data_IF_050271943072
#
_entry.id   IF_050271943072
#
_cell.length_a   1.000
_cell.length_b   1.000
_cell.length_c   1.000
_cell.angle_alpha   90.00
_cell.angle_beta   90.00
_cell.angle_gamma   90.00
#
_symmetry.space_group_name_H-M   'P 1'
#
loop_
_entity.id
_entity.type
_entity.pdbx_description
1 polymer ?
#
# COMPACT_ATOMS: atom_id res chain seq x y z
N UNK A 1 -45.80 45.89 -44.44
CA UNK A 1 -46.21 44.07 -44.58
C UNK A 1 -44.70 44.08 -44.10
N UNK A 2 -44.15 44.28 -42.63
CA UNK A 2 -42.44 44.17 -42.23
C UNK A 2 -42.39 42.64 -42.00
N UNK A 3 -41.45 42.18 -42.84
CA UNK A 3 -41.03 40.99 -42.26
C UNK A 3 -39.63 41.07 -41.22
N UNK A 4 -39.96 40.56 -39.80
CA UNK A 4 -39.00 40.52 -38.79
C UNK A 4 -38.12 38.84 -39.32
N UNK A 5 -36.64 39.20 -39.73
CA UNK A 5 -35.71 38.31 -39.74
C UNK A 5 -35.78 37.63 -38.32
N UNK A 6 -35.58 36.73 -37.27
CA UNK A 6 -34.93 36.42 -36.16
C UNK A 6 -33.83 35.52 -36.52
N UNK A 7 -32.97 36.07 -36.37
CA UNK A 7 -31.37 35.59 -35.77
C UNK A 7 -31.74 34.22 -34.83
N UNK A 8 -31.72 33.27 -34.61
CA UNK A 8 -31.13 32.52 -33.43
C UNK A 8 -29.87 31.59 -33.83
N UNK A 9 -28.95 32.59 -32.55
CA UNK A 9 -27.28 32.37 -32.45
C UNK A 9 -27.62 30.86 -31.38
N UNK A 10 -27.28 29.89 -32.34
CA UNK A 10 -26.86 28.78 -31.35
C UNK A 10 -25.54 28.95 -31.20
N UNK A 11 -25.73 28.86 -29.39
CA UNK A 11 -24.60 28.82 -28.63
C UNK A 11 -23.64 27.59 -28.45
N UNK A 12 -22.59 26.94 -29.01
CA UNK A 12 -22.04 26.22 -29.10
C UNK A 12 -20.99 25.96 -27.71
N UNK A 13 -21.51 25.18 -26.33
CA UNK A 13 -20.84 25.27 -25.16
C UNK A 13 -19.98 23.90 -25.85
N UNK A 14 -18.51 24.30 -25.75
CA UNK A 14 -17.68 23.49 -25.88
C UNK A 14 -17.05 23.35 -24.26
N UNK A 15 -17.80 22.00 -24.19
CA UNK A 15 -17.39 21.13 -22.18
C UNK A 15 -15.84 20.95 -23.02
N UNK A 16 -14.87 21.97 -22.53
CA UNK A 16 -13.65 21.44 -22.42
C UNK A 16 -13.23 20.21 -20.96
N UNK A 17 -13.02 19.18 -21.31
CA UNK A 17 -12.43 17.97 -20.47
C UNK A 17 -11.35 18.53 -19.63
N UNK A 18 -11.13 19.24 -18.89
CA UNK A 18 -10.12 19.56 -17.51
C UNK A 18 -9.80 18.11 -17.63
N UNK A 19 -8.55 17.51 -18.28
CA UNK A 19 -7.61 16.62 -18.04
C UNK A 19 -6.78 17.13 -16.51
N UNK A 20 -7.74 16.84 -15.58
CA UNK A 20 -6.52 16.60 -14.37
C UNK A 20 -5.62 16.19 -15.00
N UNK A 21 -4.26 17.02 -14.78
CA UNK A 21 -2.75 16.56 -14.61
C UNK A 21 -2.57 16.01 -13.50
N UNK A 22 -1.87 15.06 -13.44
CA UNK A 22 -1.54 14.18 -12.16
C UNK A 22 -0.04 15.37 -11.86
N UNK A 23 -0.16 15.67 -10.39
CA UNK A 23 0.57 16.20 -9.73
C UNK A 23 1.90 15.98 -10.54
N UNK A 24 2.70 16.50 -11.22
CA UNK A 24 3.74 15.92 -11.95
C UNK A 24 5.38 15.95 -11.11
N UNK A 25 6.18 15.02 -10.96
CA UNK A 25 7.09 15.12 -10.14
C UNK A 25 8.23 16.53 -10.56
N UNK A 26 9.02 16.83 -9.81
CA UNK A 26 10.43 17.52 -10.60
C UNK A 26 11.36 16.27 -11.32
N UNK A 27 11.12 15.16 -11.04
CA UNK A 27 11.96 14.57 -11.94
C UNK A 27 11.83 14.25 -13.16
N UNK A 28 10.56 14.91 -13.77
CA UNK A 28 9.63 15.09 -14.96
C UNK A 28 10.72 15.27 -16.43
N UNK A 29 10.98 14.82 -17.57
CA UNK A 29 11.61 15.01 -18.39
C UNK A 29 13.69 14.54 -18.00
N UNK A 30 13.83 14.19 -16.99
CA UNK A 30 15.04 13.78 -16.90
C UNK A 30 15.66 12.66 -16.74
N UNK A 31 16.78 11.92 -17.79
CA UNK A 31 17.09 10.84 -18.03
C UNK A 31 17.48 9.75 -17.11
N UNK A 32 16.94 8.82 -17.32
CA UNK A 32 17.42 7.80 -16.13
C UNK A 32 19.08 7.87 -15.47
N UNK A 33 18.96 7.16 -14.36
CA UNK A 33 20.42 7.19 -13.69
C UNK A 33 21.20 6.62 -14.61
N UNK A 34 22.35 6.52 -15.06
CA UNK A 34 23.30 5.95 -16.18
C UNK A 34 23.28 4.22 -15.80
N UNK A 35 23.38 3.68 -15.27
CA UNK A 35 23.00 2.33 -14.75
C UNK A 35 21.40 1.89 -14.97
N UNK A 36 20.41 2.69 -15.32
CA UNK A 36 19.18 2.14 -15.27
C UNK A 36 18.45 2.47 -16.74
N UNK A 37 17.79 1.47 -17.06
CA UNK A 37 16.83 0.93 -18.19
C UNK A 37 15.29 0.49 -17.98
N UNK A 38 14.23 1.22 -18.96
CA UNK A 38 13.16 0.14 -18.58
C UNK A 38 13.27 -0.97 -18.53
N UNK A 39 12.19 -2.12 -18.20
CA UNK A 39 12.42 -3.12 -17.71
C UNK A 39 13.08 -3.69 -16.54
N UNK A 40 14.00 -2.54 -16.07
CA UNK A 40 15.13 -3.11 -14.98
C UNK A 40 14.71 -3.27 -14.23
N UNK A 41 15.33 -4.07 -13.17
CA UNK A 41 15.58 -3.98 -11.14
C UNK A 41 17.16 -3.69 -10.96
N UNK A 42 17.12 -2.32 -10.00
CA UNK A 42 18.58 -2.34 -9.47
C UNK A 42 18.32 -1.91 -8.32
N UNK A 43 19.33 -2.37 -7.69
CA UNK A 43 19.95 -2.16 -6.33
C UNK A 43 20.91 -0.83 -5.82
N UNK A 44 20.19 -0.08 -5.12
CA UNK A 44 20.90 1.15 -4.77
C UNK A 44 20.91 1.47 -3.31
N UNK A 45 21.77 2.47 -2.77
CA UNK A 45 21.49 3.30 -1.36
C UNK A 45 21.13 4.15 -1.77
N UNK A 46 20.51 4.97 -0.21
CA UNK A 46 20.58 6.17 -0.01
C UNK A 46 21.29 6.89 1.10
N UNK A 47 21.62 7.66 1.30
CA UNK A 47 22.38 8.54 3.01
C UNK A 47 20.72 9.20 2.80
N UNK A 48 20.36 9.13 4.33
CA UNK A 48 19.63 8.99 4.80
C UNK A 48 19.62 10.91 5.58
N UNK A 49 18.69 12.08 5.94
CA UNK A 49 19.00 12.97 6.89
C UNK A 49 19.63 12.68 8.11
N UNK A 50 19.69 11.75 8.64
CA UNK A 50 20.62 11.41 9.80
C UNK A 50 21.97 10.49 9.74
N UNK A 51 22.40 10.74 8.24
CA UNK A 51 23.15 10.37 8.00
C UNK A 51 23.43 8.77 8.17
N UNK A 52 22.43 8.08 8.25
CA UNK A 52 23.14 6.48 7.67
C UNK A 52 22.71 5.67 6.15
N UNK A 53 23.49 5.37 5.81
CA UNK A 53 22.91 4.86 4.85
C UNK A 53 21.99 3.58 4.48
N UNK A 54 21.12 3.46 3.76
CA UNK A 54 20.30 2.45 3.42
C UNK A 54 19.63 2.17 1.81
N UNK A 55 19.64 0.85 2.17
CA UNK A 55 19.25 0.22 0.06
C UNK A 55 18.23 0.20 0.21
N UNK A 56 17.66 0.06 -1.06
CA UNK A 56 16.68 -0.64 -1.43
C UNK A 56 16.59 -1.06 -3.10
N UNK A 57 15.71 -2.28 -3.42
CA UNK A 57 15.56 -1.90 -4.87
C UNK A 57 14.52 -1.13 -5.32
N UNK A 58 14.84 -0.68 -6.82
CA UNK A 58 13.79 0.12 -7.36
C UNK A 58 13.60 -0.87 -8.99
N UNK A 59 12.24 -1.03 -9.66
CA UNK A 59 12.17 -1.22 -10.58
C UNK A 59 11.71 -0.34 -11.57
N UNK A 60 12.47 -0.57 -12.70
CA UNK A 60 11.59 0.79 -13.57
C UNK A 60 10.70 0.09 -14.52
N UNK A 61 9.26 0.19 -14.76
CA UNK A 61 8.34 -0.71 -15.68
C UNK A 61 9.26 -0.29 -16.99
N UNK A 62 9.01 -1.39 -18.10
CA UNK A 62 9.35 -1.27 -19.47
C UNK A 62 9.21 0.02 -20.23
N UNK A 63 7.56 0.16 -19.91
CA UNK A 63 6.75 1.41 -20.76
C UNK A 63 7.35 2.82 -20.02
N UNK A 64 8.26 2.79 -19.37
CA UNK A 64 8.63 4.14 -18.52
C UNK A 64 9.05 5.01 -19.80
N UNK A 65 7.94 6.46 -19.42
CA UNK A 65 8.50 7.52 -20.17
C UNK A 65 8.36 9.05 -19.36
N UNK A 66 9.88 9.12 -19.56
CA UNK A 66 10.76 10.51 -18.70
C UNK A 66 9.42 11.43 -18.75
N UNK A 67 9.12 11.17 -19.42
CA UNK A 67 7.84 13.13 -19.70
C UNK A 67 6.78 12.46 -19.68
N UNK A 68 5.84 10.98 -18.96
CA UNK A 68 4.86 10.65 -18.97
C UNK A 68 4.89 10.24 -17.05
N UNK A 69 4.07 11.21 -16.40
CA UNK A 69 3.94 10.60 -14.89
C UNK A 69 3.22 8.91 -14.99
N UNK A 70 4.26 8.28 -14.04
CA UNK A 70 3.94 6.66 -13.06
C UNK A 70 3.73 7.09 -12.19
N UNK A 71 3.13 6.13 -11.69
CA UNK A 71 2.72 5.81 -10.13
C UNK A 71 3.87 5.12 -9.34
N UNK A 72 3.94 5.32 -7.93
CA UNK A 72 5.04 4.72 -7.31
C UNK A 72 4.52 3.92 -6.30
N UNK A 73 5.07 2.12 -5.97
CA UNK A 73 4.61 1.53 -5.28
C UNK A 73 5.49 1.11 -4.21
N UNK A 74 5.78 1.64 -3.22
CA UNK A 74 6.28 0.80 -1.75
C UNK A 74 5.55 -0.14 -1.01
N UNK A 75 6.72 -1.63 -1.45
CA UNK A 75 6.64 -2.85 -0.62
C UNK A 75 7.59 -2.87 -0.08
N UNK A 76 6.68 -3.44 1.46
CA UNK A 76 7.95 -3.43 2.34
C UNK A 76 7.70 -5.02 2.94
N UNK A 77 9.18 -5.67 2.94
CA UNK A 77 9.43 -6.82 3.74
C UNK A 77 9.08 -7.55 5.18
N UNK A 78 8.42 -8.80 5.27
CA UNK A 78 8.33 -9.40 6.89
C UNK A 78 9.80 -9.19 7.80
N UNK A 79 9.78 -9.23 9.11
CA UNK A 79 10.84 -9.31 9.41
C UNK A 79 11.48 -10.97 9.77
N UNK A 80 13.33 -10.48 9.65
CA UNK A 80 14.08 -10.99 8.98
C UNK A 80 14.18 -11.58 7.82
N UNK A 81 13.12 -10.96 6.34
CA UNK A 81 13.20 -10.83 5.37
C UNK A 81 14.02 -9.82 4.36
N UNK A 82 14.07 -9.80 2.95
CA UNK A 82 15.10 -8.73 2.65
C UNK A 82 14.22 -7.85 1.40
N UNK A 83 14.64 -6.80 0.83
CA UNK A 83 13.80 -6.30 -0.23
C UNK A 83 14.17 -6.89 -1.31
N UNK A 84 15.17 -7.82 -1.38
CA UNK A 84 15.22 -9.06 -2.64
C UNK A 84 13.78 -10.14 -2.62
N UNK A 85 13.86 -10.34 -1.22
CA UNK A 85 12.84 -11.98 -1.17
C UNK A 85 11.62 -10.88 -1.20
N UNK A 86 11.16 -9.77 -0.73
CA UNK A 86 10.04 -9.00 -0.86
C UNK A 86 9.58 -8.60 -2.54
N UNK A 87 10.64 -8.26 -3.03
CA UNK A 87 10.37 -8.22 -4.77
C UNK A 87 9.75 -9.48 -5.26
N UNK A 88 10.42 -10.42 -5.35
CA UNK A 88 9.97 -11.57 -5.62
C UNK A 88 8.72 -12.44 -5.14
N UNK A 89 8.34 -12.12 -3.61
CA UNK A 89 7.50 -12.39 -3.29
C UNK A 89 6.20 -11.59 -3.55
N UNK A 90 6.04 -10.56 -3.72
CA UNK A 90 5.04 -9.31 -3.76
C UNK A 90 4.62 -8.95 -5.64
N UNK A 91 5.76 -9.64 -6.36
CA UNK A 91 5.97 -9.29 -7.71
C UNK A 91 5.09 -8.17 -8.81
N UNK A 92 5.41 -6.71 -7.92
CA UNK A 92 5.38 -5.58 -8.23
C UNK A 92 6.25 -5.65 -9.30
N UNK A 93 7.04 -6.16 -9.53
CA UNK A 93 8.12 -6.01 -10.23
C UNK A 93 7.97 -7.11 -12.01
N UNK A 94 6.77 -8.08 -11.66
CA UNK A 94 5.92 -8.46 -12.96
C UNK A 94 5.55 -7.21 -13.63
N UNK A 95 5.44 -7.21 -14.99
CA UNK A 95 4.84 -6.65 -15.77
C UNK A 95 3.47 -7.28 -16.30
N UNK A 96 3.15 -8.24 -16.26
CA UNK A 96 1.82 -9.38 -16.24
C UNK A 96 0.85 -8.43 -15.25
N UNK A 97 1.31 -8.43 -13.83
CA UNK A 97 0.47 -7.38 -12.81
C UNK A 97 0.92 -5.76 -12.73
N UNK A 98 2.06 -5.38 -12.96
CA UNK A 98 1.78 -4.47 -12.91
C UNK A 98 3.41 -3.62 -14.01
N UNK A 99 2.32 -3.21 -15.32
CA UNK A 99 3.28 -2.91 -16.55
C UNK A 99 3.48 -0.85 -16.36
N UNK A 100 3.19 -0.58 -14.98
CA UNK A 100 3.02 1.18 -15.40
C UNK A 100 3.92 1.51 -14.36
N UNK A 101 3.92 1.02 -12.84
CA UNK A 101 4.24 1.75 -12.07
C UNK A 101 5.89 1.11 -11.57
N UNK A 102 6.50 2.03 -11.15
CA UNK A 102 7.82 2.23 -10.54
C UNK A 102 7.53 1.39 -9.00
N UNK A 103 8.44 0.04 -9.09
CA UNK A 103 7.98 -0.30 -7.93
C UNK A 103 9.15 -0.31 -7.18
N UNK A 104 9.39 0.03 -5.26
CA UNK A 104 10.26 0.24 -4.63
C UNK A 104 10.33 -0.90 -3.82
N UNK A 105 11.42 -1.38 -3.31
CA UNK A 105 11.32 -2.73 -2.13
C UNK A 105 12.75 -1.76 -1.03
N UNK A 106 12.02 -0.89 -0.36
CA UNK A 106 13.14 -0.74 0.78
C UNK A 106 13.55 -2.08 1.41
N UNK A 107 15.02 -2.08 2.42
CA UNK A 107 15.51 -2.79 3.05
C UNK A 107 15.45 -1.86 4.84
N UNK A 108 14.78 -2.57 5.44
CA UNK A 108 14.98 -2.47 7.11
C UNK A 108 16.19 -3.01 7.51
N UNK A 109 16.38 -1.74 8.55
CA UNK A 109 17.47 -1.68 9.16
C UNK A 109 17.64 -3.38 10.14
N UNK A 110 18.59 -3.95 9.81
CA UNK A 110 18.32 -5.49 11.17
C UNK A 110 17.13 -6.76 10.52
N UNK A 111 16.88 -6.42 9.05
CA UNK A 111 15.64 -7.16 8.30
C UNK A 111 14.43 -6.75 8.82
N UNK A 112 14.63 -5.45 9.68
CA UNK A 112 12.86 -5.28 10.43
C UNK A 112 12.54 -3.57 10.19
N UNK A 113 11.41 -3.51 10.45
CA UNK A 113 10.89 -1.89 10.50
C UNK A 113 10.19 -1.65 11.73
N UNK A 114 10.02 -0.08 12.18
CA UNK A 114 9.42 0.19 12.78
C UNK A 114 8.29 -0.04 13.25
N UNK A 115 8.17 -0.42 14.29
CA UNK A 115 6.69 -0.68 14.69
C UNK A 115 6.56 -2.41 15.93
N UNK A 116 7.79 -3.20 15.20
CA UNK A 116 7.98 -3.89 15.21
C UNK A 116 8.56 -4.17 17.41
N UNK A 117 8.48 -4.85 17.85
CA UNK A 117 9.32 -4.77 19.43
C UNK A 117 10.77 -4.23 19.57
N UNK A 118 11.33 -5.19 18.75
CA UNK A 118 12.50 -4.96 18.65
C UNK A 118 13.24 -3.94 17.73
N UNK A 119 12.33 -2.69 17.11
CA UNK A 119 12.90 -1.61 16.23
C UNK A 119 12.71 -0.17 16.65
N UNK A 120 13.42 -0.58 17.96
CA UNK A 120 13.31 1.08 18.86
C UNK A 120 14.33 1.86 17.94
N UNK A 121 14.07 3.48 18.34
CA UNK A 121 14.78 4.33 18.02
C UNK A 121 15.07 4.22 16.60
N UNK A 122 14.28 3.49 15.67
CA UNK A 122 14.29 3.42 13.79
C UNK A 122 13.13 4.18 13.63
N UNK A 123 13.53 5.12 12.83
CA UNK A 123 12.30 6.21 12.02
C UNK A 123 12.11 5.67 10.68
N UNK A 124 11.40 4.68 10.23
CA UNK A 124 11.33 4.03 8.78
C UNK A 124 10.02 4.49 8.25
N UNK A 125 9.54 5.27 8.83
CA UNK A 125 8.38 6.63 8.17
C UNK A 125 9.18 7.65 7.89
N UNK A 126 10.06 8.77 8.26
CA UNK A 126 10.74 9.38 7.69
C UNK A 126 11.75 8.83 6.94
N UNK A 127 12.44 7.66 6.49
CA UNK A 127 13.04 6.97 5.91
C UNK A 127 12.46 7.07 4.40
N UNK A 128 11.07 6.34 4.91
CA UNK A 128 10.13 5.87 3.52
C UNK A 128 9.87 7.72 2.28
N UNK A 129 9.48 8.57 3.16
CA UNK A 129 9.27 9.94 2.91
C UNK A 129 10.50 10.66 2.43
N UNK A 130 11.34 10.26 2.99
CA UNK A 130 12.66 10.89 2.08
C UNK A 130 13.27 9.78 0.84
N UNK A 131 13.04 8.87 0.84
CA UNK A 131 12.90 7.73 -0.22
C UNK A 131 12.22 8.44 -1.07
N UNK A 132 10.73 9.03 -1.00
CA UNK A 132 9.82 9.12 -2.20
C UNK A 132 10.23 10.90 -2.35
N UNK A 133 10.69 11.81 -2.11
CA UNK A 133 11.63 13.41 -1.72
C UNK A 133 12.12 12.37 -3.30
N UNK A 134 13.31 11.71 -2.57
CA UNK A 134 14.58 11.61 -3.71
C UNK A 134 14.10 10.70 -5.17
N UNK A 135 12.74 10.01 -4.96
CA UNK A 135 12.48 9.65 -6.33
C UNK A 135 11.66 10.85 -7.14
N UNK A 136 10.93 11.73 -6.33
CA UNK A 136 10.29 12.85 -7.11
C UNK A 136 11.19 13.69 -7.50
N UNK A 137 12.35 13.61 -7.29
CA UNK A 137 13.16 14.12 -7.81
C UNK A 137 14.01 13.88 -9.02
N UNK A 138 13.93 12.55 -9.21
CA UNK A 138 14.99 11.88 -10.54
C UNK A 138 13.52 11.02 -11.45
N UNK A 139 12.67 10.97 -11.10
CA UNK A 139 11.86 9.69 -11.90
C UNK A 139 10.02 10.75 -12.15
N UNK A 140 9.63 10.76 -13.39
CA UNK A 140 8.59 11.29 -13.50
C UNK A 140 7.75 10.46 -13.01
N UNK A 141 7.04 11.10 -11.87
CA UNK A 141 6.11 10.32 -10.66
C UNK A 141 4.69 11.48 -10.99
N UNK A 142 3.30 10.30 -11.07
CA UNK A 142 2.91 11.41 -10.50
C UNK A 142 2.32 11.30 -9.10
N UNK A 143 2.33 12.49 -8.64
CA UNK A 143 2.14 12.38 -6.90
C UNK A 143 0.98 12.28 -6.17
N UNK A 144 -0.13 12.09 -7.08
CA UNK A 144 -1.21 11.79 -7.02
C UNK A 144 -1.44 9.95 -6.77
N UNK A 145 -0.57 9.65 -7.08
CA UNK A 145 -0.74 8.14 -7.62
C UNK A 145 0.35 7.29 -6.55
N UNK A 146 0.47 7.55 -5.50
CA UNK A 146 1.67 6.87 -4.58
C UNK A 146 1.47 5.75 -3.74
N UNK A 147 1.48 4.47 -3.79
CA UNK A 147 0.47 3.87 -2.44
C UNK A 147 2.07 2.89 -1.82
N UNK A 148 1.35 2.21 -0.73
CA UNK A 148 2.37 1.54 -0.27
C UNK A 148 1.35 -0.15 0.04
N UNK A 149 2.55 -1.12 0.08
CA UNK A 149 1.94 -2.55 0.32
C UNK A 149 3.07 -2.84 1.33
N UNK A 150 2.76 -4.56 1.97
CA UNK A 150 3.76 -4.77 3.15
C UNK A 150 3.28 -6.06 3.56
N UNK A 151 4.41 -7.35 3.67
CA UNK A 151 3.57 -8.24 4.79
C UNK A 151 4.23 -8.03 5.94
N UNK A 152 3.64 -8.66 6.96
CA UNK A 152 4.01 -9.08 8.27
C UNK A 152 4.04 -7.78 8.87
N UNK A 153 5.35 -7.64 9.31
CA UNK A 153 6.05 -6.18 10.29
C UNK A 153 5.99 -5.29 8.96
N UNK A 154 6.38 -5.67 7.78
CA UNK A 154 5.80 -4.47 6.63
C UNK A 154 4.71 -3.84 6.61
N UNK A 155 3.76 -5.05 6.56
CA UNK A 155 2.29 -4.63 6.84
C UNK A 155 1.74 -3.63 8.03
N UNK A 156 2.85 -3.91 8.70
CA UNK A 156 2.85 -2.94 10.24
C UNK A 156 2.96 -1.77 10.23
N UNK A 157 4.00 -1.91 9.32
CA UNK A 157 4.85 -0.48 8.73
C UNK A 157 3.83 0.54 7.82
N UNK A 158 2.95 -0.54 6.84
CA UNK A 158 2.33 -0.31 5.61
C UNK A 158 1.08 0.89 6.45
N UNK A 159 0.53 0.04 7.61
CA UNK A 159 -0.07 0.44 8.43
C UNK A 159 -0.20 2.24 9.25
N UNK A 160 1.55 2.26 9.71
CA UNK A 160 1.99 3.33 10.42
C UNK A 160 2.13 4.54 9.72
N UNK A 161 2.27 4.11 8.07
CA UNK A 161 2.40 5.49 7.10
C UNK A 161 1.15 5.92 6.79
N UNK A 162 -0.13 4.96 7.08
CA UNK A 162 -1.37 5.35 6.81
C UNK A 162 -1.81 6.28 8.14
N UNK A 163 -1.41 5.72 9.47
CA UNK A 163 -1.73 6.59 10.34
C UNK A 163 -0.91 7.84 11.14
N UNK A 164 0.20 7.74 10.20
CA UNK A 164 1.64 9.34 10.22
C UNK A 164 0.87 10.36 9.54
N UNK A 165 0.78 11.67 10.50
CA UNK A 165 -0.23 12.60 9.67
C UNK A 165 0.58 13.43 8.36
N UNK A 166 1.71 13.05 8.11
CA UNK A 166 2.51 13.67 7.26
C UNK A 166 2.93 12.52 5.97
N UNK A 167 3.01 11.25 6.34
CA UNK A 167 1.90 10.02 4.97
C UNK A 167 1.28 10.17 4.65
N UNK A 168 0.44 10.03 5.73
CA UNK A 168 -1.31 9.91 4.95
C UNK A 168 -1.63 11.17 3.57
N UNK A 169 -0.77 12.18 3.96
CA UNK A 169 -0.83 13.08 2.91
C UNK A 169 0.00 13.07 1.33
N UNK A 170 0.72 11.67 1.59
CA UNK A 170 1.61 11.43 0.40
C UNK A 170 1.47 10.26 -0.40
N UNK A 171 0.66 9.22 0.31
CA UNK A 171 0.03 8.07 -0.25
C UNK A 171 -1.52 8.17 -0.16
N UNK A 172 -1.95 7.66 -1.87
CA UNK A 172 -3.04 7.35 -1.92
C UNK A 172 -3.48 5.96 -1.70
N UNK A 173 -2.93 5.19 -1.23
CA UNK A 173 -3.78 3.91 -0.94
C UNK A 173 -2.67 2.82 0.05
N UNK A 174 -2.92 2.13 0.97
CA UNK A 174 -2.27 1.19 1.58
C UNK A 174 -3.00 -0.23 1.41
N UNK A 175 -2.02 -1.25 1.84
CA UNK A 175 -2.35 -2.57 1.11
C UNK A 175 -1.12 -3.86 2.26
N UNK A 176 -1.51 -3.72 3.63
CA UNK A 176 -1.00 -4.64 4.41
C UNK A 176 -1.76 -6.16 4.30
N UNK A 177 -0.55 -7.03 4.53
CA UNK A 177 -0.87 -8.29 3.55
C UNK A 177 -0.19 -9.15 5.17
N UNK A 178 -1.10 -10.15 6.12
CA UNK A 178 -0.89 -10.23 7.25
C UNK A 178 -0.42 -9.60 8.07
N UNK A 179 -0.47 -8.13 7.95
CA UNK A 179 0.18 -7.04 8.82
C UNK A 179 0.23 -7.11 10.63
N UNK A 180 1.23 -6.82 11.28
CA UNK A 180 1.59 -7.31 12.53
C UNK A 180 1.45 -5.66 13.26
N UNK A 181 0.24 -5.57 13.50
CA UNK A 181 -0.03 -4.17 14.17
C UNK A 181 0.14 -4.02 15.45
N UNK A 182 1.60 -3.88 16.21
CA UNK A 182 1.51 -4.05 17.56
C UNK A 182 1.46 -2.99 18.20
N UNK A 183 0.56 -2.88 19.41
CA UNK A 183 0.41 -1.97 19.85
C UNK A 183 0.61 -1.55 21.09
N UNK A 184 0.99 -0.16 21.74
CA UNK A 184 2.04 -0.05 23.02
C UNK A 184 0.72 -0.52 24.20
N UNK A 185 0.55 -2.21 24.16
CA UNK A 185 -0.05 -2.91 25.58
C UNK A 185 0.95 -3.44 25.63
N UNK A 186 0.76 -4.23 26.94
CA UNK A 186 1.65 -5.30 27.66
C UNK A 186 0.55 -6.66 27.07
N UNK A 187 1.50 -7.75 27.05
CA UNK A 187 0.13 -9.23 26.71
C UNK A 187 -0.35 -9.50 28.00
N UNK A 188 -0.30 -9.24 29.08
CA UNK A 188 -1.25 -9.46 30.21
C UNK A 188 -2.59 -8.82 30.25
N UNK A 189 -2.17 -7.65 29.27
CA UNK A 189 -3.36 -6.05 29.76
C UNK A 189 -3.83 -5.91 28.14
N UNK A 190 -3.72 -7.06 26.82
CA UNK A 190 -4.19 -7.27 25.61
C UNK A 190 -5.23 -8.06 25.76
N UNK A 191 -6.52 -6.59 25.04
CA UNK A 191 -7.74 -7.04 24.83
C UNK A 191 -7.83 -6.79 23.03
N UNK A 192 -7.79 -7.95 22.86
CA UNK A 192 -7.27 -7.80 20.77
C UNK A 192 -8.48 -7.58 20.57
N UNK A 193 -9.74 -7.46 20.86
CA UNK A 193 -10.72 -6.93 20.26
C UNK A 193 -11.47 -5.77 20.83
N UNK A 194 -10.58 -4.94 21.29
CA UNK A 194 -11.07 -3.28 22.34
C UNK A 194 -9.80 -2.69 21.94
N UNK A 195 -8.77 -3.06 21.66
CA UNK A 195 -7.27 -2.52 22.09
C UNK A 195 -7.00 -1.18 21.06
N UNK A 196 -7.22 0.00 21.37
CA UNK A 196 -7.21 1.39 20.82
C UNK A 196 -6.03 0.86 20.01
N UNK A 197 -6.63 0.91 18.93
CA UNK A 197 -5.35 1.49 17.58
C UNK A 197 -4.96 2.77 17.10
N UNK A 198 -3.59 3.06 17.92
CA UNK A 198 -3.29 4.79 17.92
C UNK A 198 -2.68 4.92 16.07
N UNK A 199 -3.58 5.83 16.22
CA UNK A 199 -3.77 6.18 14.51
C UNK A 199 -4.25 7.46 14.11
N UNK A 200 -3.53 8.67 13.56
CA UNK A 200 -3.62 9.88 13.51
C UNK A 200 -3.30 10.36 12.32
N UNK A 201 -4.31 9.99 11.10
CA UNK A 201 -3.70 10.45 9.36
C UNK A 201 -4.96 12.14 9.67
N UNK A 202 -4.29 12.48 8.47
CA UNK A 202 -4.58 13.98 8.58
C UNK A 202 -5.24 14.12 7.05
N UNK A 203 -5.87 13.48 6.41
CA UNK A 203 -6.92 12.92 5.67
C UNK A 203 -7.85 11.79 5.65
N UNK A 204 -9.01 11.90 5.39
CA UNK A 204 -9.79 10.70 5.57
C UNK A 204 -10.79 10.68 4.17
N UNK A 205 -11.27 10.09 3.98
CA UNK A 205 -11.00 8.40 4.29
C UNK A 205 -9.18 8.35 3.65
N UNK A 206 -9.05 7.04 4.32
CA UNK A 206 -7.61 6.53 3.98
C UNK A 206 -8.09 4.65 3.18
N UNK A 207 -7.81 5.08 2.11
CA UNK A 207 -7.95 3.86 1.15
C UNK A 207 -6.88 2.71 1.73
N UNK A 208 -7.96 1.72 2.53
CA UNK A 208 -6.98 0.61 3.04
C UNK A 208 -7.63 -1.21 2.56
N UNK A 209 -6.61 -1.78 1.74
CA UNK A 209 -7.02 -3.23 1.29
C UNK A 209 -6.02 -4.03 2.25
N UNK A 210 -6.79 -5.25 3.53
CA UNK A 210 -5.92 -6.04 4.38
C UNK A 210 -6.49 -7.39 3.74
N UNK A 211 -5.15 -7.98 3.71
CA UNK A 211 -5.88 -9.42 3.19
C UNK A 211 -4.87 -10.58 4.50
N UNK A 212 -5.76 -11.09 5.23
CA UNK A 212 -5.46 -12.28 6.18
C UNK A 212 -5.74 -13.52 6.00
N UNK A 213 -4.66 -14.49 6.84
CA UNK A 213 -5.27 -16.36 6.63
C UNK A 213 -6.03 -16.49 8.17
N UNK A 214 -7.02 -17.29 8.48
CA UNK A 214 -7.45 -17.64 9.47
C UNK A 214 -6.49 -18.64 10.11
N UNK A 215 -5.35 -19.44 9.54
CA UNK A 215 -4.31 -20.51 10.29
C UNK A 215 -3.44 -19.34 10.42
N UNK A 216 -3.50 -17.94 10.17
CA UNK A 216 -2.06 -17.16 10.81
C UNK A 216 -1.80 -18.07 12.02
N UNK A 217 -0.83 -18.65 12.33
CA UNK A 217 -0.04 -19.02 13.65
C UNK A 217 1.03 -17.87 14.02
N UNK A 218 1.59 -16.95 13.21
CA UNK A 218 2.34 -15.88 13.24
C UNK A 218 2.34 -14.66 13.44
N UNK A 219 1.05 -14.04 13.29
CA UNK A 219 0.32 -13.24 13.59
C UNK A 219 -1.27 -13.64 13.34
N UNK A 220 -1.25 -14.16 14.45
CA UNK A 220 -3.19 -14.62 14.57
C UNK A 220 -4.08 -13.60 14.43
N UNK A 221 -4.87 -14.59 13.49
CA UNK A 221 -6.45 -14.03 12.89
C UNK A 221 -7.03 -13.04 13.84
N UNK A 222 -7.11 -13.64 15.23
CA UNK A 222 -7.61 -13.19 16.79
C UNK A 222 -6.94 -12.36 17.83
N UNK A 223 -6.00 -11.69 16.61
CA UNK A 223 -4.92 -11.13 17.44
C UNK A 223 -4.43 -11.59 18.94
N UNK A 224 -4.08 -10.97 20.04
CA UNK A 224 -3.82 -11.23 21.38
C UNK A 224 -2.08 -10.71 21.58
N UNK A 225 -1.84 -10.93 22.71
CA UNK A 225 -0.39 -11.08 23.30
C UNK A 225 0.67 -11.29 22.36
N UNK A 226 1.87 -10.72 22.11
CA UNK A 226 2.73 -11.26 21.55
C UNK A 226 3.93 -10.04 21.32
N UNK A 227 5.36 -11.10 21.83
CA UNK A 227 6.54 -10.51 21.87
C UNK A 227 6.05 -8.90 23.03
N UNK A 228 5.75 -8.85 24.10
CA UNK A 228 5.59 -7.90 24.99
C UNK A 228 5.07 -6.86 24.52
N UNK A 229 3.89 -7.09 23.33
CA UNK A 229 2.81 -6.24 23.07
C UNK A 229 1.89 -6.64 22.94
N UNK A 230 0.85 -5.98 22.35
CA UNK A 230 -0.83 -6.42 21.91
C UNK A 230 -0.91 -6.53 20.20
N UNK A 231 -1.28 -7.36 19.94
CA UNK A 231 -2.43 -7.41 18.28
C UNK A 231 -3.48 -7.29 18.38
N UNK A 232 -4.39 -6.45 17.72
CA UNK A 232 -5.55 -6.24 17.80
C UNK A 232 -5.99 -7.74 16.74
N UNK A 233 -7.39 -8.17 17.30
CA UNK A 233 -7.65 -8.92 15.76
C UNK A 233 -7.98 -8.67 14.67
N UNK A 234 -7.81 -8.85 13.48
CA UNK A 234 -8.05 -8.50 12.43
C UNK A 234 -8.98 -7.70 12.18
N UNK A 235 -10.72 -8.93 12.53
CA UNK A 235 -11.61 -7.46 12.61
C UNK A 235 -12.14 -6.89 13.68
N UNK A 236 -11.19 -6.42 14.33
CA UNK A 236 -11.27 -5.43 15.47
C UNK A 236 -10.42 -4.45 14.24
N UNK A 237 -9.11 -4.43 13.88
CA UNK A 237 -8.79 -3.42 13.22
C UNK A 237 -9.51 -2.88 12.17
N UNK A 238 -9.92 -4.08 10.96
CA UNK A 238 -10.51 -3.66 9.54
C UNK A 238 -11.89 -2.37 10.54
N UNK A 239 -12.73 -2.81 11.36
CA UNK A 239 -13.64 -1.89 12.02
C UNK A 239 -13.06 -0.79 12.26
N UNK A 240 -11.80 -0.53 13.05
CA UNK A 240 -11.38 0.58 13.32
C UNK A 240 -10.75 1.86 12.44
N UNK A 241 -10.62 0.69 11.26
CA UNK A 241 -10.53 1.67 9.86
C UNK A 241 -11.74 2.41 9.42
N UNK A 242 -12.61 1.77 9.25
CA UNK A 242 -14.03 1.56 8.70
C UNK A 242 -14.63 2.49 9.41
N UNK A 243 -14.90 2.65 10.93
CA UNK A 243 -14.42 3.72 11.80
C UNK A 243 -14.33 5.34 11.60
N UNK A 244 -12.89 5.11 11.72
CA UNK A 244 -12.16 6.10 11.42
C UNK A 244 -12.43 6.69 10.45
N UNK A 245 -12.91 6.73 8.87
CA UNK A 245 -13.06 6.89 7.96
C UNK A 245 -14.67 7.19 7.62
N UNK A 246 -15.35 6.94 8.48
CA UNK A 246 -17.02 6.88 8.84
C UNK A 246 -17.35 6.69 8.22
N UNK A 247 -17.55 5.16 7.56
CA UNK A 247 -18.22 4.73 6.61
C UNK A 247 -19.07 3.99 7.29
N UNK A 248 -19.63 4.38 7.83
CA UNK A 248 -21.04 3.83 9.15
C UNK A 248 -21.69 3.07 8.25
N UNK A 249 -21.50 1.55 8.54
CA UNK A 249 -23.00 0.42 8.53
C UNK A 249 -23.02 0.19 6.76
N UNK A 250 -22.18 0.47 5.98
CA UNK A 250 -22.53 0.42 4.75
C UNK A 250 -21.35 -0.80 4.69
N UNK A 251 -21.52 -1.88 4.80
CA UNK A 251 -20.72 -2.90 4.76
C UNK A 251 -21.29 -4.15 4.07
N UNK A 252 -20.50 -4.36 2.99
CA UNK A 252 -21.01 -5.63 1.84
C UNK A 252 -20.15 -6.79 2.10
N UNK A 253 -20.69 -7.81 2.62
CA UNK A 253 -19.89 -8.83 2.77
C UNK A 253 -20.52 -10.24 1.74
N UNK A 254 -18.98 -10.46 0.87
CA UNK A 254 -19.23 -11.60 -0.51
C UNK A 254 -18.65 -12.83 0.10
N UNK A 255 -18.90 -13.66 -0.57
CA UNK A 255 -17.67 -15.17 -0.20
C UNK A 255 -17.71 -15.66 -1.98
N UNK A 256 -16.36 -15.96 -1.76
CA UNK A 256 -15.62 -17.11 -3.14
C UNK A 256 -15.26 -18.23 -2.99
N UNK A 257 -14.63 -18.75 -3.75
CA UNK A 257 -14.27 -20.32 -3.75
C UNK A 257 -15.20 -21.21 -3.08
N UNK A 258 -16.14 -21.37 -2.60
CA UNK A 258 -17.06 -21.85 -2.05
C UNK A 258 -17.13 -21.49 -0.84
N UNK A 259 -17.39 -20.68 -0.49
CA UNK A 259 -16.99 -19.93 0.78
C UNK A 259 -15.63 -20.08 1.48
N UNK A 260 -14.63 -20.24 0.74
CA UNK A 260 -13.25 -19.98 1.39
C UNK A 260 -12.69 -18.55 1.40
N UNK A 261 -13.40 -17.68 0.75
CA UNK A 261 -12.64 -16.56 0.86
C UNK A 261 -14.12 -15.57 0.71
N UNK A 262 -13.49 -14.66 2.09
CA UNK A 262 -14.61 -14.22 2.46
C UNK A 262 -14.13 -12.44 2.31
N UNK A 263 -14.55 -11.62 1.48
CA UNK A 263 -14.56 -10.14 1.41
C UNK A 263 -15.73 -8.90 1.56
N UNK A 264 -14.94 -8.35 3.06
CA UNK A 264 -15.96 -7.51 3.81
C UNK A 264 -15.08 -6.19 2.48
N UNK A 265 -16.08 -5.62 2.40
CA UNK A 265 -16.33 -3.74 1.85
C UNK A 265 -16.92 -2.99 2.18
N UNK A 266 -16.31 -1.69 2.96
CA UNK A 266 -16.96 -0.82 3.63
C UNK A 266 -16.85 0.69 3.11
N UNK A 267 -17.80 1.45 2.98
CA UNK A 267 -17.88 2.61 2.16
C UNK A 267 -18.66 2.68 1.02
N UNK A 268 -18.78 3.71 0.38
CA UNK A 268 -19.71 3.33 -1.20
C UNK A 268 -18.78 2.83 -2.48
N UNK A 269 -17.38 2.95 -1.80
CA UNK A 269 -16.81 2.75 -3.30
C UNK A 269 -15.28 1.62 -2.64
N UNK A 270 -15.61 1.29 -1.61
CA UNK A 270 -14.97 -0.09 -0.77
C UNK A 270 -13.79 0.77 -0.78
N UNK A 271 -13.61 1.77 0.31
CA UNK A 271 -12.42 2.61 0.94
C UNK A 271 -11.81 1.67 1.74
N UNK A 272 -12.41 0.54 2.43
CA UNK A 272 -12.05 -0.21 3.41
C UNK A 272 -12.25 -1.87 3.17
N UNK A 273 -11.19 -2.21 2.65
CA UNK A 273 -11.81 -3.88 2.11
C UNK A 273 -10.68 -5.24 2.96
N UNK A 274 -11.51 -6.07 3.34
CA UNK A 274 -10.79 -7.29 3.93
C UNK A 274 -11.18 -8.33 3.64
N UNK A 275 -9.89 -9.14 2.84
CA UNK A 275 -9.88 -10.22 2.33
C UNK A 275 -9.59 -11.25 3.50
N UNK A 276 -10.60 -12.02 3.92
CA UNK A 276 -10.06 -12.91 5.24
C UNK A 276 -10.33 -14.30 4.21
N UNK A 277 -8.96 -15.49 4.55
CA UNK A 277 -8.89 -16.46 3.60
C UNK A 277 -8.21 -17.67 4.21
N UNK A 278 -9.97 -18.47 4.15
CA UNK A 278 -9.89 -19.70 5.32
C UNK A 278 -8.83 -20.50 4.84
N UNK A 279 -8.12 -21.45 6.26
CA UNK A 279 -6.43 -22.13 6.50
C UNK A 279 -5.33 -21.59 5.53
N UNK A 280 -5.54 -20.01 4.97
CA UNK A 280 -4.19 -19.78 4.88
C UNK A 280 -3.46 -19.17 5.97
N UNK A 281 -2.14 -19.32 6.29
CA UNK A 281 -1.17 -19.31 7.25
C UNK A 281 -0.85 -17.93 7.07
N UNK A 282 0.31 -17.78 7.77
CA UNK A 282 1.25 -16.25 7.64
C UNK A 282 2.09 -16.08 6.18
N UNK A 283 1.27 -16.03 4.97
CA UNK A 283 1.40 -15.70 3.70
C UNK A 283 1.06 -14.87 3.21
N UNK A 284 1.67 -14.49 2.09
CA UNK A 284 1.08 -13.27 0.94
C UNK A 284 0.46 -14.52 -0.39
N UNK A 285 -1.10 -14.17 -0.56
CA UNK A 285 -1.77 -15.16 -0.84
C UNK A 285 -1.32 -15.06 -2.22
N UNK A 286 -1.71 -16.26 -2.57
CA UNK A 286 -1.22 -16.94 -4.19
C UNK A 286 -1.58 -18.33 -4.93
N UNK A 287 -2.30 -17.67 -5.67
CA UNK A 287 -2.58 -19.49 -6.41
C UNK A 287 -1.74 -19.83 -6.64
N UNK A 288 -0.43 -19.71 -7.19
CA UNK A 288 0.31 -20.07 -7.44
C UNK A 288 1.55 -20.77 -6.34
N UNK A 289 2.49 -21.36 -5.79
CA UNK A 289 3.58 -21.56 -5.14
C UNK A 289 4.33 -20.78 -4.90
N UNK A 290 4.61 -19.99 -3.65
CA UNK A 290 5.92 -19.41 -3.19
C UNK A 290 6.01 -19.69 -2.15
N UNK A 291 7.27 -18.63 -1.61
CA UNK A 291 8.60 -18.64 -0.37
C UNK A 291 7.45 -18.89 0.71
N UNK A 292 6.05 -18.24 0.67
CA UNK A 292 5.47 -18.63 2.09
C UNK A 292 4.68 -19.68 2.15
N UNK A 293 4.31 -20.41 0.69
CA UNK A 293 3.10 -20.83 0.70
C UNK A 293 3.24 -21.68 -0.22
N UNK A 294 3.90 -22.58 0.16
CA UNK A 294 4.16 -23.69 -1.19
C UNK A 294 3.08 -24.76 -1.83
N UNK A 295 1.77 -24.58 -1.63
CA UNK A 295 0.87 -25.36 -1.80
C UNK A 295 -0.25 -23.86 -2.52
N UNK A 296 0.28 -22.91 -2.43
CA UNK A 296 -0.62 -21.82 -2.93
C UNK A 296 -1.89 -21.57 -2.29
N UNK A 297 -3.01 -20.87 -2.56
CA UNK A 297 -4.21 -20.59 -1.94
C UNK A 297 -5.59 -20.14 -3.04
N UNK A 298 -6.23 -19.60 -2.69
CA UNK A 298 -7.50 -19.83 -3.47
C UNK A 298 -7.60 -17.98 -4.24
N UNK A 299 -6.45 -16.97 -4.26
CA UNK A 299 -6.81 -15.76 -4.54
C UNK A 299 -5.19 -15.24 -4.58
N UNK A 300 -4.99 -14.43 -5.57
CA UNK A 300 -3.70 -13.82 -6.22
C UNK A 300 -3.61 -12.52 -5.23
N UNK A 301 -3.34 -11.77 -4.33
CA UNK A 301 -3.15 -10.66 -3.65
C UNK A 301 -2.07 -9.56 -4.47
N UNK A 302 -1.77 -9.80 -5.05
CA UNK A 302 -1.01 -8.73 -6.22
C UNK A 302 -1.72 -8.11 -7.35
N UNK A 303 -2.57 -9.16 -8.08
CA UNK A 303 -3.38 -8.35 -9.13
C UNK A 303 -4.65 -7.50 -8.41
N UNK A 304 -4.81 -8.11 -7.61
CA UNK A 304 -5.78 -7.40 -6.52
C UNK A 304 -5.60 -6.14 -5.99
N UNK A 305 -4.18 -6.29 -5.01
CA UNK A 305 -3.71 -4.77 -4.75
C UNK A 305 -3.74 -3.70 -5.95
N UNK A 306 -2.82 -4.23 -6.95
CA UNK A 306 -3.13 -2.91 -8.38
C UNK A 306 -4.38 -2.53 -8.49
N UNK A 307 -5.42 -3.40 -8.68
CA UNK A 307 -6.63 -3.08 -8.93
C UNK A 307 -7.31 -2.23 -8.03
N UNK A 308 -7.01 -2.41 -6.56
CA UNK A 308 -7.35 -1.88 -5.94
C UNK A 308 -6.51 -0.42 -5.38
N UNK A 309 -5.22 -0.27 -6.08
CA UNK A 309 -4.63 1.27 -6.14
C UNK A 309 -5.17 1.49 -7.27
N UNK A 310 -4.86 1.32 -8.11
CA UNK A 310 -5.79 1.79 -9.79
C UNK A 310 -7.23 3.00 -9.09
N UNK A 311 -7.89 2.84 -8.55
CA UNK A 311 -9.15 3.09 -8.02
C UNK A 311 -8.88 4.64 -6.77
N UNK A 312 -7.29 4.91 -6.87
CA UNK A 312 -7.34 5.84 -5.53
C UNK A 312 -5.91 6.83 -6.09
N UNK A 313 -6.60 7.85 -5.82
CA UNK A 313 -5.75 8.91 -5.84
C UNK A 313 -5.86 10.34 -4.99
N UNK A 314 -4.90 10.91 -4.42
CA UNK A 314 -4.91 11.78 -3.64
C UNK A 314 -6.10 13.17 -4.01
#
# INVERSE_FOLDING_TARGET
>A
MFFRSIFTSAMILFSGSSVVHGANSPGCGKDLPRVQEPGGSYSTNITTKDGRERSYIIHIPSNYDKNEPVPVIFSFHGRTRTAKSQEKLSQFSNEEYNPNAIAVYPQGIKNQWQGDPSSQGIDDISFTLQMLDHFEDRYCIDRTRVYAAGKSNGGGLTNRLACDPTASKRFAAFAPVAGAYYQNVTEDNCRPNTVKIQCNPARTPIPMLAFHGTADETIPYTGGGRRGRCLPSVPHFVREWASRDDLGGKNETTTTNGGKVEVSRFGDHGEVVHYRIEGLGHAWPSTEPNSDNPDGTYVDATPIIMGFFDQWTL
#
